data_IF_508544434582
#
_entry.id   IF_508544434582
#
_cell.length_a   1.000
_cell.length_b   1.000
_cell.length_c   1.000
_cell.angle_alpha   90.00
_cell.angle_beta   90.00
_cell.angle_gamma   90.00
#
_symmetry.space_group_name_H-M   'P 1'
#
loop_
_entity.id
_entity.type
_entity.pdbx_description
1 polymer ?
#
# COMPACT_ATOMS: atom_id res chain seq x y z
N UNK A 1 7.18 1.55 4.92
CA UNK A 1 7.40 1.55 3.54
C UNK A 1 8.86 1.23 3.80
N UNK A 2 9.87 0.74 3.09
CA UNK A 2 11.25 0.92 2.76
C UNK A 2 11.54 1.04 1.30
N UNK A 3 12.53 2.35 0.67
CA UNK A 3 12.40 2.05 -0.65
C UNK A 3 13.49 3.31 -0.70
N UNK A 4 13.54 3.60 -2.21
CA UNK A 4 14.83 5.15 -2.63
C UNK A 4 13.95 5.71 -3.22
N UNK A 5 14.35 7.39 -3.34
CA UNK A 5 13.33 8.74 -3.91
C UNK A 5 12.29 8.54 -3.47
N UNK A 6 11.49 8.62 -2.65
CA UNK A 6 10.55 8.80 -2.05
C UNK A 6 10.17 10.65 -2.21
N UNK A 7 9.17 11.20 -2.12
CA UNK A 7 9.06 12.81 -1.96
C UNK A 7 7.77 12.40 -1.05
N UNK A 8 7.47 13.74 -0.49
CA UNK A 8 5.82 14.23 0.24
C UNK A 8 4.71 14.35 -0.57
N UNK A 9 4.97 13.91 -1.82
CA UNK A 9 3.81 13.46 -2.85
C UNK A 9 3.69 12.33 -3.24
N UNK A 10 4.43 11.21 -2.42
CA UNK A 10 3.82 9.91 -2.87
C UNK A 10 2.89 9.65 -2.61
N UNK A 11 2.57 8.67 -2.85
CA UNK A 11 0.75 8.41 -3.01
C UNK A 11 1.07 6.31 -2.53
N UNK A 12 0.30 6.00 -1.53
CA UNK A 12 0.53 4.53 -1.29
C UNK A 12 -1.04 3.77 -1.55
N UNK A 13 -0.47 2.89 -2.12
CA UNK A 13 -2.34 1.95 -2.50
C UNK A 13 -1.96 0.98 -1.85
N UNK A 14 -3.02 0.46 -1.73
CA UNK A 14 -3.08 -1.26 -0.78
C UNK A 14 -4.15 -1.76 -1.97
N UNK A 15 -3.70 -2.80 -3.10
CA UNK A 15 -4.87 -3.46 -4.06
C UNK A 15 -4.97 -2.50 -4.61
N UNK A 16 -6.68 -1.84 -4.55
CA UNK A 16 -6.85 -1.14 -5.60
C UNK A 16 -7.76 -0.23 -4.56
N UNK A 17 -7.43 0.13 -3.67
CA UNK A 17 -7.89 0.91 -1.88
C UNK A 17 -6.38 2.24 -1.54
N UNK A 18 -6.58 3.42 -1.74
CA UNK A 18 -5.68 4.57 -1.56
C UNK A 18 -5.08 4.23 -0.01
N UNK A 19 -4.09 4.29 0.49
CA UNK A 19 -4.15 4.31 2.10
C UNK A 19 -4.34 4.97 2.28
N UNK A 20 -5.24 4.74 4.41
CA UNK A 20 -6.08 6.01 4.83
C UNK A 20 -4.91 7.10 5.09
N UNK A 21 -3.60 7.13 5.09
CA UNK A 21 -2.91 8.05 5.55
C UNK A 21 -1.51 7.57 5.05
N UNK A 22 -0.58 8.96 4.73
CA UNK A 22 0.89 8.37 4.07
C UNK A 22 1.64 10.13 4.57
N UNK A 23 2.75 9.74 5.95
CA UNK A 23 3.37 10.52 6.47
C UNK A 23 4.86 10.48 5.59
N UNK A 24 5.57 11.13 4.82
CA UNK A 24 6.57 11.48 4.38
C UNK A 24 7.68 11.35 5.87
N UNK A 25 8.23 10.75 5.90
CA UNK A 25 10.08 10.63 7.14
C UNK A 25 11.13 11.46 6.46
N UNK A 26 11.80 10.12 5.42
CA UNK A 26 12.48 10.80 4.41
C UNK A 26 12.39 9.76 3.34
N UNK A 27 13.89 10.28 2.71
CA UNK A 27 13.24 10.54 0.86
C UNK A 27 13.42 8.41 0.78
N UNK A 28 13.53 7.62 2.11
CA UNK A 28 13.92 6.21 2.08
C UNK A 28 12.56 5.74 2.96
N UNK A 29 12.07 6.59 3.13
CA UNK A 29 11.02 5.91 4.69
C UNK A 29 9.64 6.51 4.34
N UNK A 30 8.54 6.07 4.00
CA UNK A 30 7.28 6.31 4.11
C UNK A 30 5.94 5.32 5.28
N UNK A 31 5.65 6.59 6.27
CA UNK A 31 4.83 5.52 6.59
C UNK A 31 3.35 5.57 6.24
N UNK A 32 2.80 4.80 5.99
CA UNK A 32 1.32 4.67 5.38
C UNK A 32 0.89 3.61 6.30
N UNK A 33 -0.51 4.36 6.51
CA UNK A 33 -1.25 4.01 7.40
C UNK A 33 -2.57 2.73 6.75
N UNK A 34 -2.12 1.48 6.90
CA UNK A 34 -2.98 0.51 5.90
C UNK A 34 -4.20 0.95 6.36
N UNK A 35 -5.35 1.29 4.76
CA UNK A 35 -6.99 1.42 5.09
C UNK A 35 -7.01 0.38 5.62
N UNK A 36 -8.21 0.52 6.39
CA UNK A 36 -9.42 -0.39 6.41
C UNK A 36 -9.85 -0.63 5.00
N UNK A 37 -9.77 -2.35 4.59
CA UNK A 37 -10.34 -3.00 3.41
C UNK A 37 -11.99 -2.56 3.41
N UNK A 38 -12.47 -1.35 2.71
CA UNK A 38 -13.69 -1.71 2.53
C UNK A 38 -14.17 -3.01 2.03
N UNK A 39 -15.19 -3.67 2.63
CA UNK A 39 -15.35 -5.05 2.70
C UNK A 39 -15.65 -5.03 1.10
N UNK A 40 -15.01 -5.29 0.40
CA UNK A 40 -15.49 -5.88 -1.09
C UNK A 40 -16.16 -7.12 -1.31
N UNK A 41 -16.44 -7.26 -1.93
CA UNK A 41 -17.65 -7.83 -2.10
C UNK A 41 -16.83 -9.37 -2.10
N UNK A 42 -17.05 -10.87 -0.96
CA UNK A 42 -16.60 -11.89 -0.95
C UNK A 42 -16.38 -12.88 -2.58
N UNK A 43 -14.79 -12.20 -2.34
CA UNK A 43 -14.20 -13.14 -3.53
C UNK A 43 -14.15 -14.57 -3.20
N UNK A 44 -14.39 -15.83 -3.70
CA UNK A 44 -14.90 -16.98 -3.19
C UNK A 44 -13.55 -17.71 -3.16
N UNK A 45 -12.31 -17.11 -1.70
CA UNK A 45 -10.74 -17.87 -1.65
C UNK A 45 -10.69 -17.03 -0.20
N UNK A 46 -11.23 -18.13 0.85
CA UNK A 46 -10.40 -18.75 1.72
C UNK A 46 -8.60 -18.60 1.91
N UNK A 47 -8.44 -18.11 3.00
CA UNK A 47 -7.11 -18.00 3.51
C UNK A 47 -6.54 -16.29 3.44
N UNK A 48 -5.82 -15.99 4.54
CA UNK A 48 -5.60 -13.95 3.86
C UNK A 48 -4.92 -14.15 3.05
N UNK A 49 -5.39 -12.90 2.69
CA UNK A 49 -5.10 -12.92 1.10
C UNK A 49 -4.36 -11.80 0.95
N UNK A 50 -2.99 -12.11 0.19
CA UNK A 50 -1.71 -11.31 -0.10
C UNK A 50 -2.47 -10.34 -0.83
N UNK A 51 -2.36 -8.79 -0.62
CA UNK A 51 -2.40 -7.47 -1.12
C UNK A 51 -1.37 -6.87 -1.72
N UNK A 52 -1.10 -7.07 -3.08
CA UNK A 52 0.38 -5.56 -3.23
C UNK A 52 0.18 -4.53 -3.13
N UNK A 53 1.12 -3.92 -2.85
CA UNK A 53 1.13 -2.47 -2.53
C UNK A 53 1.91 -1.78 -4.01
N UNK A 54 1.11 -0.87 -3.99
CA UNK A 54 1.67 -0.05 -4.90
C UNK A 54 2.32 1.64 -4.52
N UNK A 55 3.23 1.73 -4.67
CA UNK A 55 3.68 3.22 -4.06
C UNK A 55 4.08 3.93 -5.55
N UNK A 56 3.40 5.50 -5.59
CA UNK A 56 3.25 5.96 -6.36
C UNK A 56 3.75 7.65 -6.12
N UNK A 57 4.98 7.59 -6.75
CA UNK A 57 5.45 8.91 -6.41
C UNK A 57 5.81 10.19 -7.86
N UNK A 58 5.32 10.62 -8.05
CA UNK A 58 5.51 12.28 -9.40
C UNK A 58 5.61 11.29 -10.30
N UNK A 59 4.93 10.10 -10.53
CA UNK A 59 5.27 9.67 -12.07
C UNK A 59 5.80 8.33 -12.04
N UNK A 60 6.22 7.71 -10.99
CA UNK A 60 7.00 6.70 -10.61
C UNK A 60 6.60 5.94 -10.41
N UNK A 61 6.21 4.79 -10.55
CA UNK A 61 5.27 3.39 -9.60
C UNK A 61 6.10 2.29 -9.77
N UNK A 62 6.21 1.73 -8.34
CA UNK A 62 6.46 0.64 -7.44
C UNK A 62 5.51 0.20 -6.65
N UNK A 63 5.29 -1.26 -7.58
CA UNK A 63 4.24 -2.19 -7.30
C UNK A 63 4.95 -3.51 -6.67
N UNK A 64 5.08 -3.63 -5.22
CA UNK A 64 4.93 -5.19 -4.37
C UNK A 64 4.52 -6.40 -3.99
N UNK A 65 3.91 -7.20 -5.02
CA UNK A 65 3.22 -7.99 -4.56
C UNK A 65 3.59 -8.70 -3.67
N UNK A 66 2.50 -8.83 -3.27
CA UNK A 66 2.07 -10.18 -1.64
C UNK A 66 2.30 -9.44 -0.54
N UNK A 67 2.58 -8.18 -0.53
CA UNK A 67 3.49 -7.49 0.46
C UNK A 67 2.46 -7.26 2.04
N UNK A 68 1.40 -7.31 1.93
CA UNK A 68 0.43 -7.48 2.81
C UNK A 68 -0.64 -8.48 3.21
N UNK A 69 -0.14 -9.21 4.38
CA UNK A 69 -1.22 -10.46 4.85
C UNK A 69 -2.58 -9.98 5.66
N UNK A 70 -3.81 -9.83 5.11
CA UNK A 70 -4.97 -9.61 5.86
C UNK A 70 -4.93 -11.20 6.77
N UNK A 71 -4.59 -11.17 8.07
CA UNK A 71 -5.08 -12.06 8.63
C UNK A 71 -6.41 -11.18 10.06
N UNK A 72 -7.51 -11.94 9.97
CA UNK A 72 -8.77 -12.03 10.95
C UNK A 72 -8.23 -11.89 12.59
#
# INVERSE_FOLDING_TARGET
IRGESFSPASKVFFGSIPAASVQYVDSRTLIAVTPALPTLPPSPKVGGRWVDVTVTDLGTSATLPHAFLYRR
#
